data_IF_059833908256
#
_entry.id   IF_059833908256
#
_cell.length_a   1.000
_cell.length_b   1.000
_cell.length_c   1.000
_cell.angle_alpha   90.00
_cell.angle_beta   90.00
_cell.angle_gamma   90.00
#
_symmetry.space_group_name_H-M   'P 1'
#
loop_
_entity.id
_entity.type
_entity.pdbx_description
1 polymer ?
#
# COMPACT_ATOMS: atom_id res chain seq x y z
N UNK A 1 1.30 -10.94 8.57
CA UNK A 1 1.46 -9.86 7.54
C UNK A 1 2.59 -9.92 6.89
N UNK A 2 2.78 -9.91 5.66
CA UNK A 2 3.98 -10.02 4.50
C UNK A 2 4.38 -8.04 4.35
N UNK A 3 5.71 -8.23 3.92
CA UNK A 3 6.66 -6.98 3.50
C UNK A 3 6.43 -7.16 2.16
N UNK A 4 5.95 -5.84 1.65
CA UNK A 4 6.11 -5.13 0.14
C UNK A 4 6.87 -3.80 0.41
N UNK A 5 7.87 -3.73 -0.79
CA UNK A 5 8.69 -2.36 -0.95
C UNK A 5 8.09 -2.37 -2.60
N UNK A 6 8.03 -0.75 -2.36
CA UNK A 6 7.40 0.10 -3.40
C UNK A 6 8.11 1.34 -3.44
N UNK A 7 7.41 2.27 -4.77
CA UNK A 7 7.48 3.22 -4.87
C UNK A 7 6.46 4.06 -4.92
N UNK A 8 6.18 5.08 -4.04
CA UNK A 8 5.15 6.50 -3.85
C UNK A 8 5.38 6.92 -5.29
N UNK A 9 4.11 6.98 -6.25
CA UNK A 9 4.46 8.23 -7.21
C UNK A 9 3.05 8.36 -7.85
N UNK A 10 2.83 9.53 -7.92
CA UNK A 10 1.22 10.09 -8.08
C UNK A 10 -0.22 10.06 -6.81
N UNK A 11 0.54 9.98 -5.92
CA UNK A 11 -0.15 9.36 -4.46
C UNK A 11 -0.35 7.65 -4.49
N UNK A 12 0.12 6.81 -5.58
CA UNK A 12 0.11 5.29 -5.46
C UNK A 12 1.25 4.83 -5.28
N UNK A 13 1.14 3.95 -4.16
CA UNK A 13 2.15 2.74 -4.34
C UNK A 13 2.45 1.75 -4.75
N UNK A 14 3.26 1.55 -5.84
CA UNK A 14 3.74 1.26 -6.51
C UNK A 14 4.77 -0.45 -6.24
N UNK A 15 4.17 -1.66 -6.16
CA UNK A 15 4.64 -2.80 -5.80
C UNK A 15 6.00 -3.20 -6.77
N UNK A 16 7.44 -3.22 -5.57
CA UNK A 16 8.20 -3.59 -6.61
C UNK A 16 8.64 -5.13 -6.07
N UNK A 17 8.86 -5.33 -4.73
CA UNK A 17 9.00 -6.68 -4.24
C UNK A 17 7.37 -7.05 -3.57
N UNK A 18 7.16 -8.67 -3.26
CA UNK A 18 7.86 -9.57 -4.32
C UNK A 18 7.22 -9.24 -5.90
N UNK A 19 8.17 -9.57 -6.54
CA UNK A 19 7.87 -9.39 -7.69
C UNK A 19 6.82 -9.99 -8.72
N UNK A 20 6.17 -11.26 -7.90
CA UNK A 20 5.09 -11.93 -8.01
C UNK A 20 3.34 -10.83 -8.11
N UNK A 21 3.96 -9.49 -7.32
CA UNK A 21 3.26 -8.81 -6.91
C UNK A 21 3.02 -7.78 -8.26
N UNK A 22 2.19 -7.19 -9.29
CA UNK A 22 2.64 -6.14 -10.19
C UNK A 22 1.72 -5.11 -9.29
N UNK A 23 1.68 -3.90 -9.82
CA UNK A 23 0.52 -2.60 -10.11
C UNK A 23 0.79 -1.90 -8.85
N UNK A 24 -0.05 -0.83 -9.07
CA UNK A 24 -0.18 0.01 -8.11
C UNK A 24 -1.37 -0.25 -6.76
N UNK A 25 -1.06 0.00 -6.05
CA UNK A 25 -2.39 -0.36 -4.90
C UNK A 25 -2.36 0.68 -3.93
N UNK A 26 -3.28 1.36 -4.15
CA UNK A 26 -3.56 2.01 -2.50
C UNK A 26 -3.55 1.38 -1.21
N UNK A 27 -3.28 1.98 0.16
CA UNK A 27 -2.38 1.97 1.49
C UNK A 27 -3.72 2.06 2.35
N UNK A 28 -4.17 1.24 2.89
CA UNK A 28 -5.46 1.29 4.19
C UNK A 28 -5.13 0.71 5.88
N UNK A 29 -5.46 1.55 6.70
CA UNK A 29 -5.22 0.81 7.92
C UNK A 29 -5.99 -0.11 8.25
N UNK A 30 -6.99 -0.05 7.77
CA UNK A 30 -8.15 -0.76 8.84
C UNK A 30 -7.91 -2.84 8.19
N UNK A 31 -8.47 -3.37 8.86
CA UNK A 31 -8.42 -4.51 8.59
C UNK A 31 -9.14 -4.98 7.93
N UNK A 32 -9.21 -6.28 6.53
CA UNK A 32 -9.60 -6.56 5.68
C UNK A 32 -11.65 -6.62 5.97
N UNK A 33 -12.15 -5.84 5.49
CA UNK A 33 -13.72 -6.26 5.54
C UNK A 33 -14.28 -7.61 5.09
N UNK A 34 -15.17 -8.16 6.03
CA UNK A 34 -15.68 -9.02 5.54
C UNK A 34 -16.77 -9.30 4.24
N UNK A 35 -16.86 -7.52 4.20
CA UNK A 35 -17.47 -7.37 2.94
C UNK A 35 -16.79 -6.29 2.08
N UNK A 36 -16.64 -6.49 0.91
CA UNK A 36 -15.49 -5.67 -0.08
C UNK A 36 -15.96 -4.08 -0.44
N UNK A 37 -15.96 -3.58 1.01
CA UNK A 37 -16.75 -2.34 0.82
C UNK A 37 -15.75 -0.85 0.92
N UNK A 38 -14.98 -1.11 -0.86
CA UNK A 38 -14.47 -0.46 -0.87
C UNK A 38 -14.40 1.47 -0.56
N UNK A 39 -15.34 1.69 -0.57
CA UNK A 39 -15.74 3.04 0.40
C UNK A 39 -14.99 2.84 1.54
N UNK A 40 -15.23 1.58 2.31
CA UNK A 40 -14.64 2.09 3.88
C UNK A 40 -12.94 2.02 3.86
N UNK A 41 -12.73 1.28 3.02
CA UNK A 41 -11.14 1.46 2.87
C UNK A 41 -10.73 2.62 2.15
N UNK A 42 -11.56 3.19 1.15
CA UNK A 42 -11.28 4.84 0.73
C UNK A 42 -11.42 5.46 2.36
N UNK A 43 -12.36 5.82 3.14
CA UNK A 43 -12.38 6.55 3.83
C UNK A 43 -11.49 6.62 5.24
N UNK A 44 -10.33 5.29 5.17
CA UNK A 44 -8.87 5.39 5.70
C UNK A 44 -8.12 5.13 4.83
N UNK A 45 -8.10 5.44 3.82
CA UNK A 45 -6.89 5.57 3.57
C UNK A 45 -5.84 6.24 3.43
N UNK A 46 -4.26 5.55 3.86
CA UNK A 46 -3.24 6.29 4.17
C UNK A 46 -2.38 7.13 3.56
N UNK A 47 -2.79 8.88 3.64
CA UNK A 47 -2.48 9.69 2.71
C UNK A 47 -0.55 9.43 2.52
N UNK A 48 0.20 9.12 0.97
CA UNK A 48 1.07 8.90 0.72
C UNK A 48 2.17 10.69 0.82
N UNK A 49 1.77 11.75 0.84
CA UNK A 49 1.80 12.74 0.41
C UNK A 49 3.11 13.22 1.23
N UNK A 50 3.36 12.51 2.24
CA UNK A 50 5.38 13.03 2.41
C UNK A 50 6.03 11.92 2.01
N UNK A 51 5.51 10.85 1.83
CA UNK A 51 6.09 9.72 0.69
C UNK A 51 6.77 9.61 -0.65
N UNK A 52 6.02 10.88 -1.27
CA UNK A 52 5.90 10.86 -2.35
C UNK A 52 7.05 11.13 -2.97
N UNK A 53 7.42 10.49 -4.41
CA UNK A 53 8.77 9.91 -4.47
C UNK A 53 10.03 9.30 -3.93
N UNK A 54 9.84 8.80 -2.95
CA UNK A 54 9.92 7.99 -2.07
C UNK A 54 10.05 6.57 -2.42
N UNK A 55 11.60 5.38 -2.17
CA UNK A 55 10.94 4.07 -1.98
C UNK A 55 10.76 3.53 -0.71
N UNK A 56 9.05 3.24 -0.15
CA UNK A 56 9.01 2.71 1.03
C UNK A 56 8.51 1.26 1.00
N UNK A 57 8.76 0.88 2.55
CA UNK A 57 9.24 -0.70 3.22
C UNK A 57 7.75 -0.59 3.86
N UNK A 58 6.59 -1.34 3.34
CA UNK A 58 4.93 -1.44 3.76
C UNK A 58 4.86 -2.98 4.24
N UNK A 59 4.58 -3.21 6.15
CA UNK A 59 3.60 -4.56 6.46
C UNK A 59 2.40 -4.23 5.68
N UNK A 60 1.69 -5.53 5.21
CA UNK A 60 0.02 -5.78 5.08
C UNK A 60 -0.45 -7.07 4.91
N UNK A 61 -1.51 -6.79 4.02
CA UNK A 61 -2.05 -7.70 3.68
C UNK A 61 -2.67 -7.44 2.06
N UNK A 62 -2.12 -7.77 1.32
CA UNK A 62 -2.99 -7.84 -0.57
C UNK A 62 -3.60 -9.03 -0.52
N UNK A 63 -4.54 -8.92 -0.82
CA UNK A 63 -5.93 -9.57 -1.53
C UNK A 63 -5.62 -10.06 -2.71
N UNK A 64 -6.09 -11.05 -3.27
CA UNK A 64 -5.82 -11.85 -4.80
C UNK A 64 -7.05 -10.69 -5.82
N UNK A 65 -8.10 -9.63 -5.13
CA UNK A 65 -8.12 -8.72 -5.95
C UNK A 65 -7.43 -7.41 -5.82
N UNK A 66 -6.28 -7.10 -6.38
CA UNK A 66 -4.90 -6.07 -6.76
C UNK A 66 -5.82 -4.72 -6.33
N UNK A 67 -5.85 -4.34 -5.22
CA UNK A 67 -6.22 -2.53 -5.55
C UNK A 67 -6.23 -1.94 -3.75
N UNK A 68 -6.06 -2.55 -3.02
CA UNK A 68 -5.82 -2.25 -1.84
C UNK A 68 -5.03 -3.28 -0.94
N UNK A 69 -3.66 -2.47 -0.41
CA UNK A 69 -3.06 -2.78 0.90
C UNK A 69 -3.79 -2.80 2.31
N UNK A 70 -4.27 -3.56 2.62
CA UNK A 70 -4.82 -3.85 3.88
C UNK A 70 -3.78 -3.85 5.10
N UNK A 71 -4.12 -3.23 6.15
CA UNK A 71 -3.47 -3.34 7.19
C UNK A 71 -2.33 -2.64 7.28
N UNK A 72 -2.07 -2.12 6.36
CA UNK A 72 -0.61 -1.18 5.74
C UNK A 72 -0.10 -0.52 6.88
N UNK A 73 1.30 -0.49 7.45
CA UNK A 73 1.86 0.09 7.76
C UNK A 73 3.28 0.19 7.40
N UNK A 74 3.32 1.59 7.14
CA UNK A 74 5.08 2.20 6.74
C UNK A 74 5.94 1.55 7.27
N UNK A 75 7.05 1.00 7.26
CA UNK A 75 8.09 0.36 8.75
C UNK A 75 9.82 0.62 8.15
N UNK A 76 9.64 1.38 6.84
CA UNK A 76 11.11 1.75 6.38
C UNK A 76 11.14 2.38 4.99
N UNK A 77 11.76 3.74 4.76
CA UNK A 77 11.75 4.69 3.64
C UNK A 77 13.11 5.05 3.38
N UNK A 78 13.10 4.84 2.13
CA UNK A 78 14.60 5.55 1.59
C UNK A 78 14.44 6.46 0.84
N UNK A 79 15.55 7.61 0.58
CA UNK A 79 15.50 8.94 0.14
C UNK A 79 14.74 9.38 -1.24
N UNK A 80 14.71 10.42 -1.79
CA UNK A 80 14.02 10.60 -3.01
C UNK A 80 15.12 10.28 -4.23
N UNK A 81 14.48 9.58 -5.15
CA UNK A 81 14.51 8.45 -6.22
C UNK A 81 15.00 10.06 -7.82
#
# INVERSE_FOLDING_TARGET
>A
MEKFLGIVQDGRFSVLLPRSECCAVKLTRIARPASIADELAASHEIDLAEHEGRAIMVTGVLPERKGWLYEANVIDQAGPI
#
